data_IF_491307182658
#
_entry.id   IF_491307182658
#
_cell.length_a   1.000
_cell.length_b   1.000
_cell.length_c   1.000
_cell.angle_alpha   90.00
_cell.angle_beta   90.00
_cell.angle_gamma   90.00
#
_symmetry.space_group_name_H-M   'P 1'
#
loop_
_entity.id
_entity.type
_entity.pdbx_description
1 polymer ?
#
# COMPACT_ATOMS: atom_id res chain seq x y z
N UNK A 1 -4.92 -6.47 17.41
CA UNK A 1 -6.31 -7.23 16.97
C UNK A 1 -6.96 -6.10 16.49
N UNK A 2 -7.27 -5.56 15.23
CA UNK A 2 -7.83 -5.03 14.80
C UNK A 2 -9.30 -5.43 15.01
N UNK A 3 -10.20 -5.14 15.95
CA UNK A 3 -11.25 -5.52 15.38
C UNK A 3 -12.37 -5.73 14.41
N UNK A 4 -13.14 -6.62 13.83
CA UNK A 4 -13.99 -6.74 12.99
C UNK A 4 -14.83 -5.13 12.82
N UNK A 5 -14.60 -4.40 11.78
CA UNK A 5 -15.18 -3.33 11.57
C UNK A 5 -16.44 -3.71 11.16
N UNK A 6 -17.78 -3.18 11.42
CA UNK A 6 -19.13 -3.85 10.46
C UNK A 6 -18.78 -3.59 9.19
N UNK A 7 -19.46 -3.73 8.20
CA UNK A 7 -19.08 -3.51 6.61
C UNK A 7 -19.81 -2.23 6.18
N UNK A 8 -21.08 -1.52 6.91
CA UNK A 8 -21.58 -0.43 7.35
C UNK A 8 -20.42 0.65 7.31
N UNK A 9 -19.27 0.65 7.72
CA UNK A 9 -18.26 1.97 8.11
C UNK A 9 -16.91 2.00 7.13
N UNK A 10 -17.06 0.73 5.45
CA UNK A 10 -16.48 0.91 4.67
C UNK A 10 -16.90 2.48 3.52
N UNK A 11 -17.29 2.26 4.18
CA UNK A 11 -18.10 3.39 2.85
C UNK A 11 -17.51 4.70 2.84
N UNK A 12 -16.89 5.14 3.99
CA UNK A 12 -16.43 6.92 3.75
C UNK A 12 -15.15 6.77 4.09
N UNK A 13 -14.31 6.27 3.40
CA UNK A 13 -12.89 6.15 3.20
C UNK A 13 -12.43 6.60 1.89
N UNK A 14 -13.17 6.88 0.99
CA UNK A 14 -12.64 6.78 -0.60
C UNK A 14 -12.52 8.51 -0.51
N UNK A 15 -12.66 8.92 0.54
CA UNK A 15 -12.52 10.77 0.51
C UNK A 15 -11.56 11.40 1.27
N UNK A 16 -10.60 11.04 1.58
CA UNK A 16 -9.45 11.15 2.71
C UNK A 16 -8.67 11.85 1.92
N UNK A 17 -9.07 12.72 1.67
CA UNK A 17 -7.63 14.15 1.11
C UNK A 17 -6.32 13.17 0.99
N UNK A 18 -6.27 13.85 -0.61
CA UNK A 18 -4.82 14.48 -0.72
C UNK A 18 -4.77 15.48 -0.11
N UNK A 19 -3.99 15.50 0.89
CA UNK A 19 -3.01 16.37 1.89
C UNK A 19 -2.05 17.39 1.10
N UNK A 20 -2.83 18.21 0.68
CA UNK A 20 -2.39 18.84 -0.38
C UNK A 20 -1.18 18.75 -0.92
N UNK A 21 -0.57 19.30 -1.64
CA UNK A 21 0.49 19.09 -2.45
C UNK A 21 1.36 20.17 -2.08
N UNK A 22 2.54 20.15 -1.11
CA UNK A 22 2.52 21.17 -0.21
C UNK A 22 4.13 21.19 -0.90
N UNK A 23 4.02 22.35 -2.01
CA UNK A 23 5.10 23.13 -3.06
C UNK A 23 5.58 24.28 -2.06
N UNK A 24 6.97 24.03 -1.88
CA UNK A 24 7.65 25.07 -1.22
C UNK A 24 8.30 25.21 -2.50
N UNK A 25 8.74 26.66 -2.64
CA UNK A 25 9.78 27.39 -3.78
C UNK A 25 10.19 28.31 -3.07
N UNK A 26 11.69 28.49 -3.10
CA UNK A 26 12.24 29.38 -2.46
C UNK A 26 13.67 29.80 -3.47
N UNK A 27 14.23 31.32 -3.69
CA UNK A 27 15.31 31.36 -4.21
C UNK A 27 16.17 31.47 -3.11
N UNK A 28 17.45 31.22 -3.38
CA UNK A 28 18.92 31.17 -2.58
C UNK A 28 20.40 31.84 -3.79
N UNK A 29 19.89 32.79 -3.53
CA UNK A 29 21.24 33.51 -4.36
C UNK A 29 20.30 33.50 -6.05
N UNK A 30 21.28 33.00 -6.88
CA UNK A 30 20.63 32.58 -8.37
C UNK A 30 20.19 31.30 -8.34
N UNK A 31 19.99 30.40 -7.26
CA UNK A 31 19.46 29.01 -7.03
C UNK A 31 17.67 29.33 -7.20
N UNK A 32 16.87 28.54 -7.87
CA UNK A 32 15.54 28.61 -7.33
C UNK A 32 15.26 26.94 -6.90
N UNK A 33 14.90 26.98 -5.63
CA UNK A 33 14.65 25.11 -5.29
C UNK A 33 12.99 25.17 -4.67
N UNK A 34 12.91 24.16 -5.29
CA UNK A 34 11.77 23.39 -5.54
C UNK A 34 11.44 22.20 -4.33
N UNK A 35 10.54 22.22 -3.30
CA UNK A 35 10.62 21.25 -2.70
C UNK A 35 8.93 20.92 -2.63
N UNK A 36 8.83 19.73 -3.73
CA UNK A 36 7.44 19.30 -4.08
C UNK A 36 7.38 17.40 -2.88
N UNK A 37 6.04 17.72 -2.54
CA UNK A 37 5.89 16.59 -1.29
C UNK A 37 3.89 15.70 -1.73
N UNK A 38 4.18 14.63 -1.72
CA UNK A 38 3.08 14.16 -1.63
C UNK A 38 2.71 12.53 -0.62
N UNK A 39 1.79 13.17 0.28
CA UNK A 39 1.79 12.08 1.10
C UNK A 39 0.45 11.44 0.65
N UNK A 40 0.30 10.32 0.85
CA UNK A 40 -0.83 9.34 0.73
C UNK A 40 -1.12 8.51 1.44
N UNK A 41 -2.19 8.07 1.83
CA UNK A 41 -2.78 7.03 2.83
C UNK A 41 -3.45 5.88 1.64
N UNK A 42 -3.93 4.50 1.92
CA UNK A 42 -4.67 3.95 0.77
C UNK A 42 -5.19 2.73 1.98
N UNK A 43 -5.81 1.94 1.63
CA UNK A 43 -6.64 0.97 2.21
C UNK A 43 -7.42 0.08 1.20
N UNK A 44 -6.88 -1.47 1.35
CA UNK A 44 -7.52 -2.22 0.65
C UNK A 44 -8.43 -3.08 0.99
N UNK A 45 -9.51 -3.49 0.76
CA UNK A 45 -10.23 -5.19 1.09
C UNK A 45 -10.34 -5.83 0.16
N UNK A 46 -10.57 -7.20 0.58
CA UNK A 46 -10.78 -8.11 0.04
C UNK A 46 -12.90 -8.53 -0.37
N UNK A 47 -13.14 -7.93 -1.71
CA UNK A 47 -14.60 -8.02 -1.77
C UNK A 47 -15.39 -9.19 -2.10
N UNK A 48 -14.37 -10.21 -2.10
CA UNK A 48 -15.34 -11.89 -3.37
C UNK A 48 -15.07 -12.57 -1.82
N UNK A 49 -15.45 -13.69 -1.68
CA UNK A 49 -14.95 -14.74 -1.47
C UNK A 49 -13.92 -15.52 -2.37
N UNK A 50 -13.13 -16.72 -1.42
CA UNK A 50 -11.83 -17.10 -2.12
C UNK A 50 -11.92 -18.16 -3.62
N UNK A 51 -11.73 -17.66 -4.77
CA UNK A 51 -12.00 -18.58 -6.00
C UNK A 51 -11.32 -20.00 -5.83
N UNK A 52 -11.69 -21.09 -5.99
CA UNK A 52 -11.80 -22.19 -5.05
C UNK A 52 -10.78 -22.86 -6.73
N UNK A 53 -11.04 -22.21 -7.44
CA UNK A 53 -9.93 -22.65 -9.07
C UNK A 53 -8.60 -22.12 -8.50
N UNK A 54 -8.34 -21.09 -7.45
CA UNK A 54 -6.84 -20.49 -7.45
C UNK A 54 -6.31 -21.54 -6.38
N UNK A 55 -6.71 -22.18 -5.40
CA UNK A 55 -6.51 -22.78 -4.30
C UNK A 55 -6.18 -24.07 -4.70
N UNK A 56 -4.93 -24.94 -3.96
CA UNK A 56 -4.33 -26.01 -4.41
C UNK A 56 -5.47 -26.89 -3.47
N UNK A 57 -6.43 -28.02 -4.18
CA UNK A 57 -6.77 -29.28 -3.27
C UNK A 57 -6.15 -29.67 -2.04
N UNK A 58 -4.72 -29.50 -2.34
CA UNK A 58 -4.00 -30.35 -1.36
C UNK A 58 -4.35 -28.97 0.46
N UNK A 59 -4.32 -27.91 -0.15
CA UNK A 59 -4.44 -26.64 0.75
C UNK A 59 -5.82 -26.39 1.30
N UNK A 60 -6.80 -26.90 0.51
CA UNK A 60 -8.46 -26.47 0.69
C UNK A 60 -9.28 -27.20 0.42
N UNK A 61 -10.24 -28.53 0.83
CA UNK A 61 -10.62 -29.11 0.42
C UNK A 61 -12.04 -28.33 -0.71
N UNK A 62 -12.39 -29.30 -1.77
CA UNK A 62 -12.68 -28.69 -3.06
C UNK A 62 -12.02 -27.31 -3.99
N UNK A 63 -10.58 -27.37 -3.63
CA UNK A 63 -9.63 -26.81 -4.37
C UNK A 63 -9.81 -27.22 -5.71
N UNK A 64 -9.16 -26.29 -6.68
CA UNK A 64 -9.17 -26.56 -8.65
C UNK A 64 -8.02 -26.45 -8.74
N UNK A 65 -6.95 -25.30 -8.17
CA UNK A 65 -5.94 -25.35 -8.49
C UNK A 65 -4.26 -26.22 -8.73
N UNK A 66 -3.65 -25.68 -9.67
CA UNK A 66 -2.94 -26.96 -10.34
C UNK A 66 -1.33 -26.99 -9.76
N UNK A 67 -1.50 -25.51 -8.38
CA UNK A 67 -0.38 -25.35 -7.81
C UNK A 67 -0.86 -24.81 -6.56
N UNK A 68 0.28 -25.45 -5.13
CA UNK A 68 -0.03 -24.61 -4.12
C UNK A 68 0.77 -23.60 -3.27
N UNK A 69 1.67 -23.21 -4.63
CA UNK A 69 2.87 -22.15 -4.31
C UNK A 69 2.36 -21.21 -3.99
N UNK A 70 1.07 -20.77 -4.81
CA UNK A 70 0.58 -18.98 -5.29
C UNK A 70 -0.33 -18.57 -4.88
N UNK A 71 -1.06 -19.77 -3.78
CA UNK A 71 -2.63 -19.74 -3.30
C UNK A 71 -2.41 -19.00 -1.83
N UNK A 72 -1.62 -18.65 -1.04
CA UNK A 72 -1.03 -17.83 0.13
C UNK A 72 -2.05 -16.77 -0.07
N UNK A 73 -1.88 -16.07 -0.62
CA UNK A 73 -3.22 -14.75 -0.69
C UNK A 73 -4.44 -14.84 -1.11
N UNK A 74 -4.53 -15.91 -1.34
CA UNK A 74 -6.21 -16.58 -1.15
C UNK A 74 -6.76 -17.39 0.32
N UNK A 75 -5.49 -17.56 0.55
CA UNK A 75 -5.74 -18.89 2.03
C UNK A 75 -5.64 -17.28 2.91
N UNK A 76 -4.58 -16.55 2.64
CA UNK A 76 -4.50 -15.40 4.34
C UNK A 76 -5.45 -14.54 4.44
N UNK A 77 -6.89 -14.08 3.62
CA UNK A 77 -7.71 -13.23 3.28
C UNK A 77 -8.93 -13.94 3.34
N UNK A 78 -10.36 -13.47 4.03
CA UNK A 78 -11.16 -13.41 4.14
C UNK A 78 -12.29 -12.95 3.52
N UNK A 79 -13.20 -12.83 2.70
CA UNK A 79 -14.12 -11.89 2.11
C UNK A 79 -14.57 -10.94 3.92
N UNK A 80 -13.89 -9.21 2.94
CA UNK A 80 -14.23 -8.51 4.10
C UNK A 80 -13.09 -8.20 4.50
N UNK A 81 -11.95 -9.16 4.65
CA UNK A 81 -10.76 -8.51 5.47
C UNK A 81 -10.08 -7.83 4.50
N UNK A 82 -9.05 -6.69 5.66
CA UNK A 82 -8.39 -5.75 5.29
C UNK A 82 -6.91 -5.92 4.52
N UNK A 83 -6.64 -5.97 3.18
CA UNK A 83 -5.05 -7.14 2.84
C UNK A 83 -4.21 -5.67 2.48
N UNK A 84 -4.69 -4.72 2.99
CA UNK A 84 -3.78 -3.79 2.98
C UNK A 84 -3.85 -2.47 3.27
N UNK A 85 -3.02 -1.42 4.09
CA UNK A 85 -3.15 -0.27 5.11
C UNK A 85 -2.04 0.74 5.30
N UNK A 86 -1.73 1.47 4.18
CA UNK A 86 -0.26 1.85 3.33
C UNK A 86 -0.48 3.41 3.46
N UNK A 87 0.84 3.61 3.79
CA UNK A 87 1.57 5.49 4.19
C UNK A 87 2.39 5.03 3.39
N UNK A 88 2.02 6.34 2.97
CA UNK A 88 3.38 6.26 0.95
C UNK A 88 3.58 7.80 1.21
N UNK A 89 5.05 8.45 1.19
CA UNK A 89 5.88 9.75 0.94
C UNK A 89 6.06 9.53 -0.52
N UNK A 90 6.07 10.89 -1.04
CA UNK A 90 6.91 10.84 -2.41
C UNK A 90 7.36 12.49 -2.22
N UNK A 91 8.87 12.63 -2.07
CA UNK A 91 9.37 13.87 -2.31
C UNK A 91 10.11 14.22 -3.43
N UNK A 92 10.43 15.23 -3.80
CA UNK A 92 11.31 15.84 -5.09
C UNK A 92 11.47 17.27 -4.19
N UNK A 93 13.26 17.23 -4.78
CA UNK A 93 14.03 18.18 -4.40
C UNK A 93 14.69 18.67 -5.97
N UNK A 94 13.84 20.25 -6.48
CA UNK A 94 14.82 20.58 -7.69
C UNK A 94 15.32 21.06 -7.53
N UNK A 95 16.93 21.82 -7.76
CA UNK A 95 17.25 22.86 -7.85
C UNK A 95 18.03 23.77 -9.12
N UNK A 96 17.66 24.76 -9.50
CA UNK A 96 17.84 25.31 -10.67
C UNK A 96 18.64 26.48 -10.86
N UNK A 97 19.85 26.61 -11.21
CA UNK A 97 20.95 28.03 -11.22
C UNK A 97 21.26 28.24 -12.59
N UNK A 98 20.07 27.63 -13.55
CA UNK A 98 20.14 28.54 -15.16
C UNK A 98 20.53 27.45 -16.16
N UNK A 99 22.20 27.17 -16.21
CA UNK A 99 22.91 26.60 -16.88
C UNK A 99 23.08 25.12 -16.15
N UNK A 100 22.92 25.05 -14.91
CA UNK A 100 22.99 23.94 -14.32
C UNK A 100 22.31 23.67 -13.17
N UNK A 101 22.37 22.17 -12.67
CA UNK A 101 21.11 21.93 -11.79
C UNK A 101 20.66 20.58 -11.41
N UNK A 102 20.34 19.72 -10.21
CA UNK A 102 19.99 19.29 -9.85
C UNK A 102 18.49 18.68 -9.48
N UNK A 103 18.79 17.21 -9.42
CA UNK A 103 17.20 16.47 -9.22
C UNK A 103 17.32 15.61 -8.25
N UNK A 104 16.52 15.15 -7.07
CA UNK A 104 16.26 13.95 -5.88
C UNK A 104 15.38 13.92 -5.76
N UNK A 105 14.83 12.73 -6.03
CA UNK A 105 13.68 12.45 -5.80
C UNK A 105 13.87 11.42 -4.54
N UNK A 106 13.19 11.53 -3.54
CA UNK A 106 13.02 9.85 -2.75
C UNK A 106 11.18 9.66 -2.33
N UNK A 107 11.51 8.44 -1.42
CA UNK A 107 9.59 7.73 -1.52
C UNK A 107 10.31 6.35 -0.66
N UNK A 108 8.76 6.43 0.11
CA UNK A 108 8.89 5.70 1.21
C UNK A 108 7.40 5.44 1.44
N UNK A 109 7.30 4.26 2.08
CA UNK A 109 5.64 3.37 2.19
C UNK A 109 6.20 2.35 3.85
N UNK A 110 4.88 2.68 4.38
CA UNK A 110 4.72 1.92 5.57
C UNK A 110 2.90 1.09 5.29
N UNK A 111 2.97 -0.09 5.72
CA UNK A 111 1.88 -0.80 5.35
C UNK A 111 1.31 -1.97 6.69
N UNK A 112 1.16 -1.25 7.10
CA UNK A 112 0.42 -2.21 8.68
C UNK A 112 -0.12 -3.56 8.80
N UNK A 113 -0.97 -4.28 7.85
CA UNK A 113 -1.31 -5.19 7.37
C UNK A 113 -0.37 -6.22 7.00
N UNK A 114 0.50 -6.07 6.17
CA UNK A 114 1.83 -6.45 5.71
C UNK A 114 2.85 -6.42 6.79
N UNK A 115 3.27 -5.40 7.56
CA UNK A 115 4.25 -6.03 8.77
C UNK A 115 3.54 -5.84 10.11
N UNK A 116 2.70 -6.35 10.49
CA UNK A 116 2.22 -6.40 11.69
C UNK A 116 0.74 -7.62 11.36
N UNK A 117 0.23 -8.11 11.06
CA UNK A 117 -0.77 -8.45 10.61
C UNK A 117 -0.41 -10.25 10.50
N UNK A 118 -0.64 -10.79 11.66
CA UNK A 118 -0.18 -12.31 11.41
C UNK A 118 -1.55 -13.24 10.69
N UNK A 119 -0.98 -13.23 9.70
CA UNK A 119 -1.55 -14.08 8.58
C UNK A 119 -1.31 -15.89 8.51
N UNK A 120 -2.17 -16.78 8.10
CA UNK A 120 -1.53 -18.47 8.79
C UNK A 120 -0.82 -18.63 7.62
N UNK A 121 -0.56 -18.22 6.33
CA UNK A 121 0.42 -18.43 5.79
C UNK A 121 1.92 -17.43 5.73
N UNK A 122 1.73 -16.15 6.70
CA UNK A 122 2.55 -15.43 6.50
C UNK A 122 2.97 -14.04 5.67
N UNK A 123 3.37 -13.30 5.77
CA UNK A 123 3.98 -12.36 4.64
C UNK A 123 5.28 -12.39 3.86
N UNK A 124 5.79 -12.80 2.56
CA UNK A 124 6.60 -12.91 2.15
C UNK A 124 7.64 -11.82 2.31
N UNK A 125 6.72 -10.51 2.36
CA UNK A 125 7.36 -9.00 2.59
C UNK A 125 8.10 -8.95 3.67
N UNK A 126 7.76 -9.71 4.70
CA UNK A 126 8.57 -9.89 6.13
C UNK A 126 9.56 -11.06 6.50
N UNK A 127 9.35 -12.04 5.41
CA UNK A 127 10.30 -13.52 5.32
C UNK A 127 9.44 -14.42 6.29
N UNK A 128 8.31 -14.58 6.54
CA UNK A 128 7.02 -15.22 6.92
C UNK A 128 7.27 -14.70 8.51
#
# INVERSE_FOLDING_TARGET
MLKKLPLATAITLALVGTAGAQAAEFEVGDFRVKFDSIISYGAAWRLEERDMRLIHPGNMEGGMGQSGVADDGNLNFDKGDMVSSVIKGVHDLSIDGGDYGAFVRFKYWYDDVIKNEAVPHGHTATNY
#
